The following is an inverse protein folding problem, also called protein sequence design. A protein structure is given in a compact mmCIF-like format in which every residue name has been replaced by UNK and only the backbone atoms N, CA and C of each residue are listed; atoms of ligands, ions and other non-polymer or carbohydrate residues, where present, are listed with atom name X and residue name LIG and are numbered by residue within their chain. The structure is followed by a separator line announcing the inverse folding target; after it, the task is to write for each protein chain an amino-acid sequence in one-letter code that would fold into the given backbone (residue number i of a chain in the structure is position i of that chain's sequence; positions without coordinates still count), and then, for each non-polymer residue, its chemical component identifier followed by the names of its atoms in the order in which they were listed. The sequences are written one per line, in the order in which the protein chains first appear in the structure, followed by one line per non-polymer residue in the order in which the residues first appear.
data_IF_296161303801
#
_entry.id   IF_296161303801
#
_cell.length_a   1.000
_cell.length_b   1.000
_cell.length_c   1.000
_cell.angle_alpha   90.00
_cell.angle_beta   90.00
_cell.angle_gamma   90.00
#
_symmetry.space_group_name_H-M   'P 1'
#
loop_
_entity.id
_entity.type
_entity.pdbx_description
1 polymer ?
#
# COMPACT_ATOMS: atom_id res chain seq x y z
N UNK A 1 -2.65 -60.35 -65.48
CA UNK A 1 -1.24 -59.96 -65.01
C UNK A 1 -2.02 -58.69 -63.88
N UNK A 2 -2.71 -58.12 -62.64
CA UNK A 2 -3.32 -57.04 -62.54
C UNK A 2 -1.83 -56.44 -61.33
N UNK A 3 -1.50 -55.29 -62.18
CA UNK A 3 -0.40 -54.77 -60.65
C UNK A 3 -1.96 -53.92 -59.77
N UNK A 4 -1.94 -53.82 -58.46
CA UNK A 4 -2.73 -53.42 -57.08
C UNK A 4 -1.87 -52.08 -56.90
N UNK A 5 -2.21 -50.94 -57.14
CA UNK A 5 -1.40 -49.91 -56.74
C UNK A 5 -1.94 -49.55 -55.58
N UNK A 6 -1.47 -49.50 -54.38
CA UNK A 6 -1.96 -48.79 -53.04
C UNK A 6 -0.99 -47.67 -53.00
N UNK A 7 -2.08 -46.84 -52.78
CA UNK A 7 -1.99 -45.04 -52.96
C UNK A 7 -1.66 -45.23 -51.40
N UNK A 8 -0.88 -44.96 -50.45
CA UNK A 8 -0.71 -44.45 -49.29
C UNK A 8 -0.94 -42.93 -48.77
N UNK A 9 -1.86 -42.88 -48.08
CA UNK A 9 -2.46 -41.43 -48.14
C UNK A 9 -1.79 -41.08 -46.23
N UNK A 10 -0.53 -40.08 -46.63
CA UNK A 10 -0.28 -39.64 -45.59
C UNK A 10 -0.96 -38.68 -44.58
N UNK A 11 -1.98 -38.55 -43.36
CA UNK A 11 -2.42 -37.88 -42.78
C UNK A 11 -1.37 -37.14 -41.68
N UNK A 12 -0.60 -35.94 -42.77
CA UNK A 12 -0.21 -35.23 -41.30
C UNK A 12 -0.87 -34.43 -40.42
N UNK A 13 -1.10 -35.26 -39.11
CA UNK A 13 -1.56 -34.64 -37.86
C UNK A 13 -0.74 -33.56 -37.78
N UNK A 14 -1.26 -31.85 -38.04
CA UNK A 14 -0.50 -31.21 -37.48
C UNK A 14 -0.71 -31.36 -36.14
N UNK A 15 -0.31 -31.31 -34.69
CA UNK A 15 -0.15 -31.52 -33.22
C UNK A 15 0.08 -29.60 -33.18
N UNK A 16 -0.80 -29.17 -32.76
CA UNK A 16 -1.47 -27.94 -32.28
C UNK A 16 -0.47 -27.96 -31.27
N UNK A 17 0.57 -27.42 -30.93
CA UNK A 17 0.95 -27.05 -29.58
C UNK A 17 0.25 -26.83 -28.79
N UNK A 18 -0.67 -26.43 -27.98
CA UNK A 18 -1.24 -25.27 -27.02
C UNK A 18 -0.09 -24.72 -26.39
N UNK A 19 0.57 -23.67 -26.80
CA UNK A 19 1.92 -23.28 -25.35
C UNK A 19 0.45 -22.99 -24.43
N UNK A 20 0.82 -24.15 -23.63
CA UNK A 20 0.14 -23.97 -22.10
C UNK A 20 0.88 -22.59 -21.59
N UNK A 21 0.43 -20.98 -21.19
CA UNK A 21 1.15 -20.19 -20.54
C UNK A 21 1.02 -20.77 -19.07
N UNK A 22 1.86 -20.57 -18.24
CA UNK A 22 1.95 -20.79 -16.99
C UNK A 22 1.03 -19.81 -16.13
N UNK A 23 0.22 -20.06 -14.95
CA UNK A 23 -0.57 -19.47 -14.61
C UNK A 23 0.29 -18.43 -13.66
N UNK A 24 -0.09 -16.98 -13.62
CA UNK A 24 0.29 -15.94 -12.58
C UNK A 24 -0.74 -16.13 -11.42
N UNK A 25 0.44 -15.80 -10.26
CA UNK A 25 0.15 -15.89 -9.31
C UNK A 25 0.17 -14.21 -8.85
N UNK A 26 -0.35 -13.91 -8.48
CA UNK A 26 -0.61 -12.09 -7.29
C UNK A 26 -0.98 -12.16 -5.94
N UNK A 27 -0.20 -11.71 -5.29
CA UNK A 27 -0.28 -11.66 -3.84
C UNK A 27 -1.04 -9.80 -3.95
N UNK A 28 -1.64 -9.99 -3.36
CA UNK A 28 -2.44 -8.49 -2.74
C UNK A 28 -2.68 -8.26 -1.27
N UNK A 29 -2.68 -6.88 -1.10
CA UNK A 29 -2.95 -6.24 0.64
C UNK A 29 -4.56 -5.73 0.38
N UNK A 30 -5.02 -5.66 -0.72
CA UNK A 30 -6.41 -5.06 -0.79
C UNK A 30 -7.37 -6.18 -0.69
N UNK A 31 -8.03 -6.84 0.90
CA UNK A 31 -7.78 -7.11 1.02
C UNK A 31 -9.92 -7.31 1.35
N UNK A 32 -10.09 -5.97 1.25
CA UNK A 32 -11.52 -5.83 1.53
C UNK A 32 -12.66 -6.23 0.34
N UNK A 33 -13.57 -6.67 0.88
CA UNK A 33 -14.50 -7.44 -0.18
C UNK A 33 -14.67 -6.40 -1.39
N UNK A 34 -14.89 -5.68 -1.76
CA UNK A 34 -15.20 -4.69 -2.84
C UNK A 34 -13.92 -4.96 -4.00
N UNK A 35 -12.96 -4.36 -3.12
CA UNK A 35 -11.35 -4.38 -3.72
C UNK A 35 -11.54 -5.90 -4.57
N UNK A 36 -11.32 -6.74 -3.76
CA UNK A 36 -11.06 -8.19 -4.21
C UNK A 36 -11.97 -8.35 -5.35
N UNK A 37 -13.31 -8.15 -4.94
CA UNK A 37 -13.96 -8.35 -6.85
C UNK A 37 -13.99 -7.77 -7.41
N UNK A 38 -13.21 -6.37 -7.47
CA UNK A 38 -12.75 -5.89 -8.77
C UNK A 38 -11.33 -6.44 -9.00
N UNK A 39 -10.93 -6.95 -8.55
CA UNK A 39 -9.19 -7.49 -8.73
C UNK A 39 -9.54 -8.83 -9.67
N UNK A 40 -10.30 -9.52 -9.17
CA UNK A 40 -11.11 -10.80 -9.65
C UNK A 40 -11.86 -10.58 -10.95
N UNK A 41 -12.17 -9.57 -11.43
CA UNK A 41 -12.93 -8.91 -12.76
C UNK A 41 -12.01 -8.44 -13.59
N UNK A 42 -10.79 -7.86 -12.85
CA UNK A 42 -9.71 -7.36 -13.97
C UNK A 42 -8.53 -8.86 -14.14
N UNK A 43 -8.59 -9.97 -13.18
CA UNK A 43 -7.92 -10.74 -13.76
C UNK A 43 -8.41 -11.84 -14.82
N UNK A 44 -9.71 -11.70 -14.44
CA UNK A 44 -10.72 -12.51 -15.57
C UNK A 44 -10.90 -12.00 -17.12
N UNK A 45 -10.73 -10.50 -16.90
CA UNK A 45 -10.51 -9.87 -18.14
C UNK A 45 -9.12 -9.51 -18.96
N UNK A 46 -8.01 -9.83 -17.97
CA UNK A 46 -6.57 -10.45 -18.74
C UNK A 46 -6.85 -11.80 -18.97
N UNK A 47 -7.26 -12.91 -18.39
CA UNK A 47 -7.56 -14.01 -19.17
C UNK A 47 -8.31 -13.97 -20.22
N UNK A 48 -8.87 -13.43 -20.20
CA UNK A 48 -9.80 -13.75 -21.84
C UNK A 48 -9.07 -12.66 -22.93
N UNK A 49 -8.21 -11.69 -22.49
CA UNK A 49 -7.54 -10.85 -23.50
C UNK A 49 -6.42 -11.56 -23.95
N UNK A 50 -6.07 -12.52 -22.68
CA UNK A 50 -4.12 -13.11 -22.91
C UNK A 50 -4.27 -14.67 -23.03
N UNK A 51 -4.97 -15.54 -22.72
CA UNK A 51 -5.17 -16.91 -22.31
C UNK A 51 -4.41 -17.18 -21.00
N UNK A 52 -3.70 -16.15 -20.14
CA UNK A 52 -2.98 -16.41 -19.08
C UNK A 52 -4.28 -16.49 -17.94
N UNK A 53 -3.99 -17.49 -17.02
CA UNK A 53 -5.09 -17.23 -15.93
C UNK A 53 -3.79 -15.74 -14.95
N UNK A 54 -4.62 -15.39 -13.90
CA UNK A 54 -4.47 -14.94 -12.86
C UNK A 54 -5.16 -15.47 -11.17
N UNK A 55 -4.90 -15.80 -10.69
CA UNK A 55 -5.11 -16.47 -9.19
C UNK A 55 -4.55 -15.14 -8.40
N UNK A 56 -5.63 -14.49 -7.91
CA UNK A 56 -5.81 -13.39 -6.63
C UNK A 56 -5.50 -13.44 -5.33
N UNK A 57 -4.41 -13.91 -4.72
CA UNK A 57 -4.24 -13.62 -3.40
C UNK A 57 -4.34 -13.24 -2.06
N UNK A 58 -5.20 -12.60 -1.34
CA UNK A 58 -5.22 -11.90 -0.69
C UNK A 58 -4.40 -12.29 0.50
N UNK A 59 -3.80 -11.31 1.61
CA UNK A 59 -2.65 -11.35 2.07
C UNK A 59 -2.96 -9.90 3.00
N UNK A 60 -3.08 -10.19 4.24
CA UNK A 60 -3.10 -8.57 5.12
C UNK A 60 -1.97 -8.35 5.16
N UNK A 61 -1.91 -6.88 5.25
CA UNK A 61 -0.69 -6.07 4.94
C UNK A 61 0.33 -6.29 6.27
N UNK A 62 -0.31 -6.24 7.59
CA UNK A 62 0.45 -6.66 8.48
C UNK A 62 1.23 -7.91 8.55
N UNK A 63 0.86 -9.07 7.21
CA UNK A 63 1.85 -10.18 7.35
C UNK A 63 2.83 -10.92 6.08
N UNK A 64 2.32 -9.56 5.44
CA UNK A 64 2.93 -9.37 3.98
C UNK A 64 4.94 -9.67 4.05
N UNK A 65 5.14 -8.89 4.83
CA UNK A 65 6.75 -8.82 4.96
C UNK A 65 7.05 -10.36 5.48
N UNK A 66 6.60 -10.89 6.58
CA UNK A 66 6.75 -12.00 7.03
C UNK A 66 6.71 -13.48 6.17
N UNK A 67 5.85 -13.19 5.41
CA UNK A 67 5.13 -14.33 4.33
C UNK A 67 5.92 -14.07 2.91
N UNK A 68 6.95 -12.68 2.31
CA UNK A 68 7.47 -12.94 1.73
C UNK A 68 8.56 -13.53 1.70
N UNK A 69 9.33 -13.23 3.15
CA UNK A 69 10.44 -13.27 3.50
C UNK A 69 10.71 -14.73 3.59
N UNK A 70 9.15 -15.74 4.27
CA UNK A 70 9.56 -16.82 4.32
C UNK A 70 9.21 -17.64 2.92
N UNK A 71 8.32 -16.76 1.66
CA UNK A 71 8.66 -17.62 0.57
C UNK A 71 9.84 -17.56 -0.35
N UNK A 72 10.52 -16.39 0.16
CA UNK A 72 12.08 -16.26 -0.67
C UNK A 72 12.52 -17.32 -0.27
N UNK A 73 12.74 -17.14 0.99
CA UNK A 73 13.57 -18.32 1.56
C UNK A 73 13.43 -20.00 1.06
N UNK A 74 11.62 -20.30 0.65
CA UNK A 74 11.48 -21.45 0.08
C UNK A 74 11.44 -21.65 -1.42
N UNK A 75 11.77 -20.58 -1.83
CA UNK A 75 11.74 -20.82 -3.61
C UNK A 75 10.13 -20.59 -3.90
N UNK A 76 9.27 -20.02 -3.18
CA UNK A 76 7.99 -20.29 -4.11
C UNK A 76 7.71 -18.77 -3.42
N UNK A 77 8.28 -17.67 -3.91
CA UNK A 77 7.55 -16.29 -4.10
C UNK A 77 6.30 -16.26 -5.57
N UNK A 78 5.38 -15.16 -5.03
CA UNK A 78 4.88 -15.40 -5.82
C UNK A 78 5.17 -14.52 -7.44
N UNK A 79 4.34 -14.29 -8.66
CA UNK A 79 4.57 -13.48 -9.65
C UNK A 79 4.61 -12.58 -9.35
N UNK A 80 3.84 -11.75 -8.73
CA UNK A 80 3.28 -10.57 -8.87
C UNK A 80 3.25 -9.96 -7.79
N UNK A 81 3.67 -9.23 -6.46
CA UNK A 81 3.34 -8.13 -5.11
C UNK A 81 2.60 -6.99 -5.25
N UNK A 82 1.71 -7.19 -4.74
CA UNK A 82 1.07 -5.45 -4.24
C UNK A 82 1.73 -5.34 -3.12
N UNK A 83 2.62 -4.09 -2.80
CA UNK A 83 3.57 -3.75 -2.01
C UNK A 83 3.44 -2.29 -1.84
N UNK A 84 3.37 -2.38 -0.30
CA UNK A 84 3.83 -0.61 -0.09
C UNK A 84 5.06 -0.24 -0.16
N UNK A 85 5.67 1.35 -0.13
CA UNK A 85 6.92 1.82 -0.45
C UNK A 85 8.39 1.06 0.41
N UNK A 86 7.62 1.07 1.87
CA UNK A 86 8.67 0.06 2.62
C UNK A 86 9.67 -0.69 2.41
N UNK A 87 9.10 -1.70 1.48
CA UNK A 87 9.52 -3.29 1.04
C UNK A 87 10.37 -2.83 -0.36
N UNK A 88 10.67 -1.50 -1.25
CA UNK A 88 11.12 -1.24 -2.05
C UNK A 88 12.18 -1.47 -2.03
N UNK A 89 13.13 -0.99 -1.16
CA UNK A 89 14.70 -0.83 -0.76
C UNK A 89 15.13 -2.66 -0.39
N UNK A 90 14.58 -2.57 0.91
CA UNK A 90 14.92 -3.81 1.17
C UNK A 90 14.30 -5.07 0.70
N UNK A 91 13.44 -5.21 0.02
CA UNK A 91 13.34 -6.24 -1.03
C UNK A 91 13.82 -6.26 -2.42
N UNK A 92 14.47 -5.45 -3.07
CA UNK A 92 15.23 -5.15 -3.87
C UNK A 92 16.56 -5.55 -3.35
N UNK A 93 17.18 -5.43 -1.85
CA UNK A 93 18.33 -5.81 -2.09
C UNK A 93 18.48 -7.22 -1.53
N UNK A 94 17.54 -7.91 -0.66
CA UNK A 94 17.15 -9.58 -0.64
C UNK A 94 16.86 -10.03 -2.03
N UNK A 95 16.57 -9.61 -3.03
CA UNK A 95 16.37 -10.22 -4.53
C UNK A 95 15.26 -10.76 -4.40
N UNK A 96 13.89 -10.40 -3.69
CA UNK A 96 12.88 -10.68 -3.55
C UNK A 96 11.57 -9.69 -4.84
N UNK A 97 12.44 -8.46 -5.27
CA UNK A 97 11.75 -8.16 -6.06
C UNK A 97 12.86 -8.20 -7.51
N UNK A 98 12.25 -8.25 -8.19
CA UNK A 98 13.30 -8.56 -9.88
C UNK A 98 13.25 -7.07 -9.90
N UNK A 99 13.77 -6.30 -9.98
CA UNK A 99 14.74 -4.78 -10.21
C UNK A 99 14.51 -4.38 -11.75
N UNK A 100 15.44 -5.57 -12.58
CA UNK A 100 15.59 -5.08 -14.27
C UNK A 100 13.68 -5.51 -14.65
N UNK A 101 13.37 -6.80 -14.42
CA UNK A 101 11.62 -6.67 -15.10
C UNK A 101 10.78 -5.51 -14.70
N UNK A 102 10.81 -4.53 -13.56
CA UNK A 102 10.19 -3.52 -12.93
C UNK A 102 10.58 -2.63 -13.83
N UNK A 103 12.16 -2.15 -13.57
CA UNK A 103 12.56 -1.12 -14.84
C UNK A 103 12.26 -1.25 -16.32
N UNK A 104 12.47 -2.64 -16.75
CA UNK A 104 12.17 -2.58 -18.38
C UNK A 104 10.00 -2.28 -18.23
N UNK A 105 9.30 -2.61 -17.80
CA UNK A 105 8.07 -2.49 -17.93
C UNK A 105 7.84 -1.38 -17.13
N UNK A 106 8.09 -0.27 -16.57
CA UNK A 106 8.19 1.14 -16.53
C UNK A 106 8.34 1.77 -17.62
N UNK A 107 9.54 1.28 -18.17
CA UNK A 107 10.16 1.79 -19.61
C UNK A 107 9.07 1.74 -20.86
N UNK A 108 8.31 0.52 -20.75
CA UNK A 108 7.56 -0.19 -22.19
C UNK A 108 6.59 0.69 -21.84
N UNK A 109 5.96 1.12 -20.81
CA UNK A 109 4.58 1.37 -19.81
C UNK A 109 4.81 3.22 -20.77
N UNK A 110 6.23 4.05 -20.59
CA UNK A 110 6.54 5.19 -20.81
C UNK A 110 6.58 5.54 -19.83
N UNK A 111 7.90 6.32 -18.73
CA UNK A 111 8.24 6.73 -17.52
C UNK A 111 7.09 8.12 -17.41
N UNK A 112 6.72 9.00 -18.36
CA UNK A 112 5.58 10.40 -18.43
C UNK A 112 4.30 9.74 -17.74
N UNK A 113 4.09 8.14 -18.24
CA UNK A 113 2.58 7.45 -17.37
C UNK A 113 2.60 7.51 -16.02
N UNK A 114 3.72 7.66 -15.47
CA UNK A 114 3.69 7.94 -14.04
C UNK A 114 3.93 9.17 -13.51
N UNK A 115 3.31 9.63 -12.32
CA UNK A 115 4.04 10.54 -11.38
C UNK A 115 5.42 10.74 -10.93
N UNK A 116 5.72 12.09 -11.51
CA UNK A 116 7.47 11.99 -10.81
C UNK A 116 7.93 11.80 -10.09
N UNK A 117 7.29 11.80 -8.49
CA UNK A 117 7.26 11.27 -7.09
C UNK A 117 7.34 10.69 -7.01
N UNK A 118 6.32 9.08 -7.73
CA UNK A 118 5.87 8.00 -7.55
C UNK A 118 7.21 7.48 -8.34
N UNK A 119 7.86 7.72 -9.55
CA UNK A 119 9.01 7.34 -9.89
C UNK A 119 10.37 7.30 -8.84
N UNK A 120 10.50 8.49 -8.72
CA UNK A 120 11.35 9.10 -7.91
C UNK A 120 11.54 7.75 -5.94
N UNK A 121 10.72 7.64 -5.32
CA UNK A 121 10.26 6.53 -4.71
C UNK A 121 9.87 5.18 -4.87
N UNK A 122 9.92 4.77 -6.14
CA UNK A 122 10.14 3.40 -6.19
C UNK A 122 11.50 3.41 -6.48
N UNK A 123 12.35 3.72 -6.61
CA UNK A 123 13.69 4.02 -7.63
C UNK A 123 14.67 2.35 -6.48
N UNK A 124 15.42 2.42 -6.46
CA UNK A 124 16.76 1.23 -6.82
C UNK A 124 18.20 1.98 -7.68
N UNK A 125 18.81 3.45 -7.16
CA UNK A 125 19.92 3.45 -7.75
C UNK A 125 19.23 4.04 -8.96
N UNK A 126 19.70 3.80 -10.11
CA UNK A 126 19.29 4.36 -11.03
C UNK A 126 17.87 3.51 -11.29
N UNK A 127 17.88 1.96 -11.16
CA UNK A 127 16.52 1.80 -12.03
C UNK A 127 15.27 1.82 -11.13
N UNK A 128 14.01 1.52 -11.57
CA UNK A 128 12.81 1.65 -10.97
C UNK A 128 13.03 0.45 -10.58
N UNK A 129 12.76 0.04 -9.23
CA UNK A 129 12.26 -1.39 -8.57
C UNK A 129 10.75 -1.79 -8.13
N UNK A 130 10.36 -1.09 -8.52
CA UNK A 130 8.51 -1.39 -8.21
C UNK A 130 7.81 -0.68 -9.20
N UNK A 131 6.58 -1.30 -9.82
CA UNK A 131 6.00 -0.03 -10.43
C UNK A 131 5.32 0.13 -10.27
N UNK A 132 4.80 1.60 -9.82
CA UNK A 132 4.35 2.52 -9.50
C UNK A 132 2.54 2.15 -9.47
N UNK A 133 1.89 1.80 -8.98
CA UNK A 133 0.27 1.61 -9.30
C UNK A 133 -0.89 2.83 -9.24
N UNK A 134 -0.31 2.71 -7.66
CA UNK A 134 -1.41 3.99 -6.88
C UNK A 134 -0.85 4.63 -5.84
N UNK A 135 -1.31 5.62 -5.07
CA UNK A 135 -0.05 6.58 -3.87
C UNK A 135 -1.60 7.15 -2.97
N UNK A 136 -0.97 6.36 -1.67
CA UNK A 136 -1.78 6.86 -0.20
C UNK A 136 -0.97 7.85 0.20
N UNK A 137 -1.75 9.07 0.67
CA UNK A 137 -1.23 9.99 1.33
C UNK A 137 -2.28 10.15 2.33
N UNK A 138 -1.58 10.81 3.44
CA UNK A 138 -1.90 10.59 4.48
C UNK A 138 -2.06 12.38 4.89
N UNK A 139 -3.77 12.80 5.51
CA UNK A 139 -4.38 13.93 6.00
C UNK A 139 -5.28 13.98 6.72
N UNK A 140 -4.97 15.30 8.20
CA UNK A 140 -5.92 15.21 9.04
C UNK A 140 -7.94 14.75 8.11
N UNK A 141 -8.18 14.20 8.22
CA UNK A 141 -10.17 14.49 7.89
C UNK A 141 -10.49 14.14 9.21
N UNK A 142 -11.41 15.41 9.07
CA UNK A 142 -12.45 15.82 9.79
C UNK A 142 -13.68 15.63 9.87
N UNK A 143 -14.87 15.96 10.94
CA UNK A 143 -16.02 16.03 10.53
C UNK A 143 -16.52 17.76 10.60
N UNK A 144 -16.75 18.08 9.14
CA UNK A 144 -17.17 19.30 9.06
C UNK A 144 -18.26 19.75 9.96
N UNK A 145 -19.67 19.31 9.89
CA UNK A 145 -20.53 19.91 10.58
C UNK A 145 -20.14 19.46 12.32
N UNK A 146 -19.09 19.08 12.38
CA UNK A 146 -18.70 18.82 14.19
C UNK A 146 -18.33 20.54 14.58
N UNK A 147 -17.44 21.07 13.74
CA UNK A 147 -16.16 21.76 13.51
C UNK A 147 -17.46 22.86 13.76
N UNK A 148 -18.45 23.08 12.50
CA UNK A 148 -19.26 24.19 12.45
C UNK A 148 -20.23 24.54 13.69
N UNK A 149 -20.97 23.52 14.08
CA UNK A 149 -22.02 23.58 15.28
C UNK A 149 -20.84 24.28 16.28
N UNK A 150 -19.70 23.98 16.73
CA UNK A 150 -18.67 24.08 17.52
C UNK A 150 -17.85 25.88 17.48
N UNK A 151 -18.67 26.00 16.24
CA UNK A 151 -17.78 27.71 15.89
C UNK A 151 -16.34 27.15 15.63
N UNK A 152 -15.34 26.18 15.54
CA UNK A 152 -14.40 25.53 15.27
C UNK A 152 -13.66 25.48 13.69
N UNK A 153 -12.55 26.25 13.87
CA UNK A 153 -12.03 26.90 12.43
C UNK A 153 -10.98 25.21 11.90
N UNK A 154 -11.42 25.00 10.62
CA UNK A 154 -10.28 23.90 10.16
C UNK A 154 -9.47 23.35 10.88
N UNK A 155 -8.61 21.51 11.13
CA UNK A 155 -7.85 21.54 11.31
C UNK A 155 -6.31 21.68 11.09
N UNK A 156 -5.77 22.83 9.84
CA UNK A 156 -5.01 23.11 9.67
C UNK A 156 -3.79 23.60 10.11
N UNK A 157 -3.84 23.25 11.49
CA UNK A 157 -2.72 23.53 12.15
C UNK A 157 -2.57 22.73 13.57
N UNK A 158 -1.77 22.65 14.78
CA UNK A 158 -1.47 22.33 15.41
C UNK A 158 -2.32 22.64 16.81
N UNK A 159 -2.50 23.82 16.97
CA UNK A 159 -3.49 25.04 17.81
C UNK A 159 -4.83 24.77 17.26
N UNK A 160 -5.39 24.52 16.42
CA UNK A 160 -6.66 24.25 15.78
C UNK A 160 -7.02 22.99 16.25
N UNK A 161 -5.90 22.04 16.09
CA UNK A 161 -6.45 20.22 16.57
C UNK A 161 -6.64 20.49 17.84
N UNK A 162 -5.99 20.78 18.52
CA UNK A 162 -5.41 20.95 19.83
C UNK A 162 -6.90 21.53 20.70
N UNK A 163 -7.11 22.40 20.15
CA UNK A 163 -8.70 23.40 20.21
C UNK A 163 -9.96 22.67 19.77
N UNK A 164 -9.55 22.25 18.85
CA UNK A 164 -10.75 20.73 18.63
C UNK A 164 -10.61 19.45 19.85
N UNK A 165 -9.47 18.77 20.02
CA UNK A 165 -9.52 17.82 20.38
C UNK A 165 -10.21 18.43 22.57
N UNK A 166 -9.95 19.67 22.36
CA UNK A 166 -10.42 19.54 23.46
C UNK A 166 -11.54 20.32 24.31
N UNK A 167 -12.59 20.68 23.02
CA UNK A 167 -13.64 21.61 23.24
C UNK A 167 -15.10 19.98 22.57
N UNK A 168 -14.19 19.09 21.52
CA UNK A 168 -14.80 17.99 21.04
C UNK A 168 -15.09 16.37 21.68
N UNK A 169 -14.18 16.71 22.86
CA UNK A 169 -14.01 15.37 23.93
C UNK A 169 -14.99 15.49 24.73
N UNK A 170 -15.67 14.12 24.81
CA UNK A 170 -16.63 13.88 25.77
C UNK A 170 -16.73 12.66 26.49
N UNK A 171 -17.97 11.96 27.12
CA UNK A 171 -18.12 11.12 27.65
C UNK A 171 -18.54 9.68 26.21
N UNK A 172 -18.89 10.26 25.29
CA UNK A 172 -19.23 9.71 23.98
C UNK A 172 -18.41 9.83 22.74
N UNK A 173 -17.12 10.68 22.74
CA UNK A 173 -16.24 10.96 21.96
C UNK A 173 -14.96 11.28 22.25
N UNK A 174 -14.40 11.02 21.20
CA UNK A 174 -12.75 10.77 21.41
C UNK A 174 -12.64 11.86 20.90
N UNK A 175 -11.68 12.57 21.61
CA UNK A 175 -11.18 14.08 20.47
C UNK A 175 -10.15 14.07 19.63
N UNK A 176 -9.70 12.79 19.23
CA UNK A 176 -8.55 11.96 18.06
C UNK A 176 -8.68 10.60 18.08
N UNK A 177 -8.47 9.91 16.97
CA UNK A 177 -8.14 8.57 16.97
C UNK A 177 -6.40 8.43 16.15
N UNK A 178 -5.41 8.39 16.85
CA UNK A 178 -3.96 8.31 16.52
C UNK A 178 -3.68 6.59 16.52
N UNK A 179 -3.11 6.04 15.60
CA UNK A 179 -2.26 4.98 15.53
C UNK A 179 -1.26 4.25 16.26
N UNK A 180 -1.52 3.61 17.64
CA UNK A 180 -0.75 3.69 18.18
C UNK A 180 -0.23 2.01 18.23
N UNK A 181 -0.43 0.68 17.48
CA UNK A 181 -0.08 -0.28 17.30
C UNK A 181 1.57 0.16 16.94
N UNK A 182 2.42 -0.48 17.38
CA UNK A 182 3.96 -0.32 17.36
C UNK A 182 4.29 -1.13 16.19
N UNK A 183 3.55 -2.15 16.11
CA UNK A 183 4.29 -3.38 15.03
C UNK A 183 3.50 -3.23 13.90
N UNK A 184 2.96 -2.05 13.32
CA UNK A 184 2.02 -1.66 11.93
C UNK A 184 2.37 -0.54 10.98
N UNK A 185 2.05 -0.98 9.66
CA UNK A 185 2.61 0.06 8.95
C UNK A 185 1.88 1.55 8.83
N UNK A 186 0.67 1.24 9.76
CA UNK A 186 -0.28 2.66 9.69
C UNK A 186 0.32 3.64 11.17
N UNK A 187 0.99 2.86 11.89
CA UNK A 187 1.42 4.04 12.30
C UNK A 187 2.83 4.46 12.20
N UNK A 188 3.60 3.90 11.42
CA UNK A 188 4.37 4.67 10.78
C UNK A 188 3.80 5.91 9.63
N UNK A 189 3.32 5.63 9.24
CA UNK A 189 2.66 6.34 8.21
C UNK A 189 2.00 7.99 8.90
N UNK A 190 0.82 7.59 10.03
CA UNK A 190 0.74 8.13 10.97
C UNK A 190 1.66 9.31 11.60
N UNK A 191 2.29 8.61 12.04
CA UNK A 191 3.49 9.36 12.56
C UNK A 191 4.73 10.13 11.54
N UNK A 192 4.97 9.29 10.63
CA UNK A 192 6.00 10.48 9.56
C UNK A 192 5.02 11.70 9.18
N UNK A 193 3.60 11.40 8.85
CA UNK A 193 3.32 12.56 8.30
C UNK A 193 3.18 14.09 9.59
N UNK A 194 2.90 13.46 11.02
CA UNK A 194 3.13 14.59 12.36
C UNK A 194 4.91 14.98 11.81
N UNK A 195 6.03 14.21 12.07
CA UNK A 195 7.56 14.06 12.22
C UNK A 195 7.66 14.88 10.31
N UNK A 196 6.96 15.12 9.16
CA UNK A 196 7.49 15.73 8.02
C UNK A 196 6.80 17.27 8.46
N UNK A 197 5.32 17.20 9.10
CA UNK A 197 4.51 18.73 9.56
C UNK A 197 5.94 19.27 10.24
N UNK A 198 6.81 18.91 11.12
CA UNK A 198 7.42 19.25 11.71
C UNK A 198 8.84 19.69 11.09
N UNK A 199 9.27 19.41 9.75
CA UNK A 199 9.47 19.20 9.16
C UNK A 199 11.40 18.39 9.55
N UNK A 200 11.16 17.24 10.23
CA UNK A 200 12.11 16.35 10.19
C UNK A 200 11.84 15.61 8.84
N UNK A 201 13.07 14.84 8.43
CA UNK A 201 13.76 14.36 7.33
C UNK A 201 14.46 13.18 7.77
N UNK A 202 13.86 11.96 7.59
CA UNK A 202 14.34 11.02 7.55
C UNK A 202 15.21 10.47 6.62
N UNK A 203 15.34 10.79 5.51
CA UNK A 203 16.58 10.81 4.36
C UNK A 203 17.82 11.52 4.54
N UNK A 204 17.82 12.44 6.05
CA UNK A 204 18.73 13.75 5.46
C UNK A 204 19.96 12.89 6.64
N UNK A 205 21.26 13.39 5.66
CA UNK A 205 22.54 12.68 6.03
C UNK A 205 22.91 13.31 7.24
N UNK A 206 22.62 12.28 7.95
CA UNK A 206 23.36 12.56 9.41
C UNK A 206 21.60 11.88 10.30
N UNK A 207 20.58 11.41 9.93
CA UNK A 207 19.65 10.73 10.48
C UNK A 207 18.89 11.99 11.14
N UNK A 208 17.95 11.12 12.02
CA UNK A 208 17.12 12.20 12.75
C UNK A 208 17.52 12.62 14.11
N UNK A 209 18.43 12.52 14.68
CA UNK A 209 19.74 12.67 15.84
C UNK A 209 19.39 14.28 15.52
N UNK A 210 19.97 14.82 14.32
CA UNK A 210 21.14 16.06 14.23
C UNK A 210 19.42 17.24 14.15
N UNK A 211 18.08 16.80 14.19
CA UNK A 211 16.87 17.37 14.20
C UNK A 211 16.34 17.56 15.22
N UNK A 212 17.13 17.47 16.49
CA UNK A 212 16.55 17.16 17.64
C UNK A 212 15.27 18.35 18.25
N UNK A 213 14.86 19.68 18.14
CA UNK A 213 13.70 20.32 18.20
C UNK A 213 12.53 19.99 17.36
N UNK A 214 13.25 19.51 16.11
CA UNK A 214 11.97 19.61 15.66
C UNK A 214 11.27 18.08 15.84
N UNK A 215 12.12 17.10 15.74
CA UNK A 215 11.69 15.71 16.21
C UNK A 215 11.10 15.64 17.78
N UNK A 216 11.83 16.61 18.78
CA UNK A 216 10.79 16.81 20.03
C UNK A 216 9.42 17.12 20.15
N UNK A 217 9.52 17.95 18.97
CA UNK A 217 8.41 19.31 18.88
C UNK A 217 7.28 18.23 18.36
N UNK A 218 7.52 17.24 16.93
CA UNK A 218 6.58 16.43 16.63
C UNK A 218 5.68 15.20 17.28
N UNK A 219 6.99 14.63 18.20
CA UNK A 219 6.95 13.46 19.07
C UNK A 219 6.23 14.09 20.39
N UNK A 220 5.88 15.28 20.87
CA UNK A 220 4.99 15.95 22.02
C UNK A 220 3.76 16.31 21.19
N UNK A 221 3.41 16.44 20.21
CA UNK A 221 2.35 16.22 19.69
C UNK A 221 2.05 15.21 19.07
N UNK A 222 2.41 14.40 18.87
CA UNK A 222 2.02 12.83 18.55
C UNK A 222 1.18 12.21 19.66
N UNK A 223 2.55 12.56 20.99
CA UNK A 223 1.53 12.14 22.63
C UNK A 223 0.01 12.99 22.81
N UNK A 224 -0.09 14.20 22.42
CA UNK A 224 -1.47 15.09 22.38
C UNK A 224 -2.41 14.26 21.71
N UNK A 225 -2.48 14.01 20.30
CA UNK A 225 -3.00 12.65 19.71
C UNK A 225 -3.23 11.39 20.59
N UNK A 226 -2.51 11.23 20.61
CA UNK A 226 -2.56 9.88 21.25
C UNK A 226 -3.10 9.59 22.70
N UNK A 227 -3.04 10.39 23.65
CA UNK A 227 -3.68 10.98 25.02
C UNK A 227 -5.01 11.22 24.76
N UNK A 228 -5.71 11.75 23.41
CA UNK A 228 -7.24 11.92 22.42
C UNK A 228 -7.82 10.81 22.25
N UNK A 229 -6.86 9.87 22.47
CA UNK A 229 -7.18 8.47 21.54
C UNK A 229 -7.83 7.63 22.89
N UNK A 230 -8.60 6.49 22.23
CA UNK A 230 -9.07 5.28 22.91
C UNK A 230 -7.78 4.83 23.37
N UNK A 231 -7.84 4.25 24.50
CA UNK A 231 -6.84 3.29 25.24
C UNK A 231 -6.66 2.23 24.43
N UNK A 232 -5.17 1.67 24.59
CA UNK A 232 -5.18 0.39 23.80
C UNK A 232 -4.40 0.16 22.37
N UNK A 233 -3.85 -0.36 21.61
CA UNK A 233 -3.57 -0.52 20.14
C UNK A 233 -4.61 -0.16 19.14
N UNK A 234 -4.25 0.82 18.60
CA UNK A 234 -4.99 1.16 17.41
C UNK A 234 -4.39 1.43 16.21
N UNK A 235 -5.08 0.78 15.14
CA UNK A 235 -4.48 0.31 13.49
C UNK A 235 -5.77 0.74 12.92
N UNK A 236 -5.16 0.84 11.36
CA UNK A 236 -6.14 1.22 10.59
C UNK A 236 -7.58 1.17 10.67
N UNK A 237 -8.22 -0.20 10.73
CA UNK A 237 -9.06 -0.77 10.98
C UNK A 237 -9.85 -0.07 12.11
N UNK A 238 -9.25 -0.55 13.30
CA UNK A 238 -10.09 -0.07 14.64
C UNK A 238 -10.19 1.74 14.31
N UNK A 239 -9.02 2.17 13.80
CA UNK A 239 -9.72 4.04 13.78
C UNK A 239 -10.38 4.07 12.79
N UNK A 240 -10.85 3.73 11.74
CA UNK A 240 -11.51 3.97 10.47
C UNK A 240 -13.08 3.40 11.28
N UNK A 241 -13.18 2.56 12.33
CA UNK A 241 -14.23 1.88 12.44
C UNK A 241 -14.67 3.29 13.50
N UNK A 242 -14.23 3.31 14.22
CA UNK A 242 -14.78 4.92 15.22
C UNK A 242 -14.80 6.45 14.73
N UNK A 243 -14.20 6.23 13.38
CA UNK A 243 -14.51 7.51 12.90
C UNK A 243 -15.64 7.54 11.85
N UNK A 244 -16.00 6.77 11.60
CA UNK A 244 -17.31 6.17 10.72
C UNK A 244 -18.69 6.01 11.88
N UNK A 245 -18.34 5.20 13.36
CA UNK A 245 -19.27 5.30 14.30
C UNK A 245 -19.61 6.37 14.78
N UNK A 246 -18.72 8.03 14.40
CA UNK A 246 -19.22 9.10 14.89
C UNK A 246 -18.29 9.22 16.20
N UNK A 247 -17.17 7.90 16.72
CA UNK A 247 -16.99 8.35 18.03
C UNK A 247 -15.61 9.41 18.27
N UNK A 248 -15.21 9.93 16.83
CA UNK A 248 -13.83 11.12 16.72
C UNK A 248 -14.50 11.66 15.96
N UNK A 249 -14.20 13.26 16.14
CA UNK A 249 -14.02 13.92 15.25
C UNK A 249 -12.94 14.25 13.87
N UNK A 250 -12.15 13.66 14.46
CA UNK A 250 -10.66 13.65 13.35
C UNK A 250 -9.80 12.69 13.67
N UNK A 251 -9.19 11.65 12.62
CA UNK A 251 -8.06 11.30 12.29
C UNK A 251 -7.11 11.25 11.63
N UNK A 252 -6.05 11.07 10.95
CA UNK A 252 -5.20 10.82 10.11
C UNK A 252 -5.57 9.37 9.34
N UNK A 253 -5.90 9.91 8.08
CA UNK A 253 -6.36 8.80 6.96
C UNK A 253 -5.79 9.05 5.71
N UNK A 254 -5.74 8.27 4.74
CA UNK A 254 -5.94 8.56 3.47
C UNK A 254 -7.28 8.78 2.52
N UNK A 255 -7.71 9.33 1.86
CA UNK A 255 -8.88 8.96 1.43
C UNK A 255 -9.03 7.84 0.39
#
# INVERSE_FOLDING_TARGET
MFKKIISIFSFATFLLSSVAFADITFWTTEVQPARMAKQEEMAKAFEAKTGIKVEVIPVEEKDLGTRATAASAAGNLPDVIYHTLQYVLPWSEAGILDVDANNDIVNQLGRSTFAPGAIEMAKKGAQVAAVPVDGWTQMVVYRKDLFESAGLEPPTNYANITKAIKKLSGSNMYGFVAATKTDENFMSQVLEHVLLANGVNFVKKGGTQKQGKALKNALEFYKVLAKASPPGELYWKQSRALYFAGRTPMIIWSP
#
